data_IF_416376906429
#
_entry.id   IF_416376906429
#
_cell.length_a   1.000
_cell.length_b   1.000
_cell.length_c   1.000
_cell.angle_alpha   90.00
_cell.angle_beta   90.00
_cell.angle_gamma   90.00
#
_symmetry.space_group_name_H-M   'P 1'
#
loop_
_entity.id
_entity.type
_entity.pdbx_description
1 polymer ?
#
# COMPACT_ATOMS: atom_id res chain seq x y z
N UNK A 1 -3.02 14.74 -19.11
CA UNK A 1 -2.19 13.53 -19.67
C UNK A 1 -3.35 12.81 -20.60
N UNK A 2 -3.58 12.93 -21.59
CA UNK A 2 -5.13 12.81 -22.65
C UNK A 2 -4.88 11.01 -22.78
N UNK A 3 -4.48 10.24 -22.80
CA UNK A 3 -3.96 8.90 -22.74
C UNK A 3 -4.88 8.29 -21.60
N UNK A 4 -4.11 8.75 -20.41
CA UNK A 4 -4.96 8.16 -18.91
C UNK A 4 -6.37 8.19 -18.54
N UNK A 5 -6.95 9.44 -19.36
CA UNK A 5 -8.28 9.99 -18.94
C UNK A 5 -8.96 9.19 -19.94
N UNK A 6 -8.38 8.32 -21.17
CA UNK A 6 -8.88 8.00 -22.27
C UNK A 6 -9.14 6.77 -21.96
N UNK A 7 -8.09 5.85 -21.31
CA UNK A 7 -8.36 4.67 -20.72
C UNK A 7 -9.41 4.07 -19.73
N UNK A 8 -9.60 4.64 -19.12
CA UNK A 8 -10.28 4.63 -17.95
C UNK A 8 -9.90 3.40 -16.88
N UNK A 9 -9.20 2.49 -17.14
CA UNK A 9 -8.54 1.09 -16.28
C UNK A 9 -7.28 1.61 -15.56
N UNK A 10 -7.01 0.47 -14.75
CA UNK A 10 -5.77 0.92 -14.09
C UNK A 10 -4.65 0.45 -14.59
N UNK A 11 -3.52 0.95 -14.69
CA UNK A 11 -2.38 0.69 -15.48
C UNK A 11 -1.09 0.56 -14.62
N UNK A 12 0.15 0.35 -15.19
CA UNK A 12 1.26 0.87 -14.79
C UNK A 12 1.58 1.79 -14.01
N UNK A 13 1.12 3.09 -14.44
CA UNK A 13 1.14 4.34 -13.88
C UNK A 13 0.91 4.57 -12.73
N UNK A 14 -0.62 3.88 -12.37
CA UNK A 14 -0.65 3.89 -11.01
C UNK A 14 0.17 3.36 -9.46
N UNK A 15 0.83 2.56 -9.96
CA UNK A 15 1.93 1.86 -8.85
C UNK A 15 3.41 2.76 -9.34
N UNK A 16 3.18 3.48 -10.00
CA UNK A 16 4.79 4.39 -10.04
C UNK A 16 4.92 5.80 -9.59
N UNK A 17 3.63 6.93 -9.21
CA UNK A 17 3.57 7.39 -8.81
C UNK A 17 4.58 7.40 -7.37
N UNK A 18 4.22 6.18 -6.26
CA UNK A 18 5.25 6.29 -4.92
C UNK A 18 6.28 5.93 -5.30
N UNK A 19 6.80 5.35 -6.65
CA UNK A 19 8.60 5.23 -6.98
C UNK A 19 9.06 5.78 -6.92
N UNK A 20 8.71 7.26 -7.65
CA UNK A 20 9.36 8.61 -8.02
C UNK A 20 9.28 9.68 -7.29
N UNK A 21 9.42 9.36 -6.02
CA UNK A 21 9.74 10.61 -5.04
C UNK A 21 10.91 10.99 -5.33
N UNK A 22 10.72 12.35 -5.76
CA UNK A 22 12.28 13.18 -5.91
C UNK A 22 13.31 13.32 -4.56
N UNK A 23 13.10 13.25 -3.11
CA UNK A 23 13.49 13.17 -2.11
C UNK A 23 14.04 12.06 -1.99
N UNK A 24 14.11 11.08 -2.54
CA UNK A 24 14.60 9.53 -2.52
C UNK A 24 14.26 9.01 -1.15
N UNK A 25 13.79 8.92 -0.35
CA UNK A 25 13.39 8.34 1.02
C UNK A 25 14.48 6.97 0.93
N UNK A 26 14.86 7.10 2.31
CA UNK A 26 15.48 5.76 2.83
C UNK A 26 14.28 4.62 3.17
N UNK A 27 13.09 4.66 3.33
CA UNK A 27 12.27 4.35 3.84
C UNK A 27 10.61 4.36 3.16
N UNK A 28 9.81 3.48 2.88
CA UNK A 28 8.48 3.77 2.24
C UNK A 28 7.57 2.65 3.05
N UNK A 29 6.20 3.10 2.84
CA UNK A 29 5.06 2.21 3.39
C UNK A 29 4.00 2.54 1.67
N UNK A 30 4.19 1.37 1.34
CA UNK A 30 3.30 1.50 -0.20
C UNK A 30 2.30 0.58 -0.20
N UNK A 31 1.06 1.73 -0.64
CA UNK A 31 -0.31 0.54 -0.62
C UNK A 31 -0.43 0.11 -2.22
N UNK A 32 -0.81 -0.78 -2.43
CA UNK A 32 -1.55 -1.37 -3.83
C UNK A 32 -2.43 -2.23 -3.60
N UNK A 33 -3.45 -1.63 -4.61
CA UNK A 33 -4.81 -2.28 -5.18
C UNK A 33 -5.09 -3.48 -5.15
N UNK A 34 -4.06 -4.61 -5.42
CA UNK A 34 -3.82 -5.84 -5.69
C UNK A 34 -3.13 -6.63 -4.50
N UNK A 35 -3.44 -7.59 -4.37
CA UNK A 35 -2.33 -8.52 -3.73
C UNK A 35 -1.05 -9.36 -4.40
N UNK A 36 -1.39 -9.55 -5.49
CA UNK A 36 -0.54 -9.84 -6.60
C UNK A 36 0.94 -9.09 -7.24
N UNK A 37 0.30 -7.38 -6.32
CA UNK A 37 1.88 -6.74 -6.76
C UNK A 37 2.58 -6.38 -5.76
N UNK A 38 1.93 -6.68 -4.41
CA UNK A 38 2.94 -6.93 -3.53
C UNK A 38 4.27 -6.58 -3.09
N UNK A 39 4.63 -8.25 -4.11
CA UNK A 39 6.01 -8.62 -4.11
C UNK A 39 6.71 -8.07 -5.24
N UNK A 40 6.01 -7.62 -6.62
CA UNK A 40 7.01 -6.91 -7.15
C UNK A 40 7.05 -5.47 -7.09
N UNK A 41 6.37 -4.78 -6.18
CA UNK A 41 6.49 -3.71 -6.21
C UNK A 41 7.58 -3.75 -5.11
N UNK A 42 7.93 -4.78 -3.99
CA UNK A 42 8.61 -4.59 -2.98
C UNK A 42 10.40 -5.54 -3.61
N UNK A 43 9.99 -5.75 -4.73
CA UNK A 43 11.33 -6.24 -5.42
C UNK A 43 11.80 -4.93 -6.13
N UNK A 44 11.06 -4.20 -6.85
CA UNK A 44 11.14 -3.27 -7.18
C UNK A 44 12.06 -1.59 -6.04
N UNK A 45 11.65 -2.01 -5.34
CA UNK A 45 12.48 -1.02 -4.74
C UNK A 45 12.99 -1.34 -3.78
N UNK A 46 13.64 -3.01 -3.62
CA UNK A 46 15.07 -3.40 -3.73
C UNK A 46 15.75 -2.73 -4.61
N UNK A 47 15.65 -3.16 -6.03
CA UNK A 47 16.53 -2.51 -7.11
C UNK A 47 16.55 -0.96 -7.22
N UNK A 48 15.77 -0.10 -7.05
CA UNK A 48 15.81 1.08 -6.33
C UNK A 48 16.26 1.39 -5.10
N UNK A 49 17.13 0.85 -4.90
CA UNK A 49 18.24 0.62 -3.38
C UNK A 49 17.35 1.35 -1.89
N UNK A 50 16.06 1.24 -1.70
CA UNK A 50 15.43 1.21 -0.47
C UNK A 50 16.54 0.85 0.94
N UNK A 51 16.25 1.08 2.08
CA UNK A 51 17.17 0.30 2.74
C UNK A 51 15.73 -0.72 3.51
N UNK A 52 15.07 -0.02 3.55
CA UNK A 52 13.38 -0.83 4.01
C UNK A 52 12.36 -0.72 3.59
N UNK A 53 11.16 -1.14 3.08
CA UNK A 53 10.45 -0.61 2.81
C UNK A 53 9.08 -1.63 3.29
N UNK A 54 7.73 -1.53 3.09
CA UNK A 54 6.65 -2.11 3.43
C UNK A 54 5.78 -2.02 2.14
N UNK A 55 5.12 -3.28 1.09
CA UNK A 55 4.27 -3.03 0.65
C UNK A 55 2.86 -3.76 0.69
N UNK A 56 2.13 -3.07 0.69
CA UNK A 56 0.85 -3.68 1.46
C UNK A 56 -0.48 -3.81 0.80
N UNK A 57 -1.57 -5.19 1.20
CA UNK A 57 -2.66 -4.57 0.53
C UNK A 57 -3.52 -5.43 1.27
N UNK A 58 -4.80 -4.90 1.16
CA UNK A 58 -5.84 -5.37 2.83
C UNK A 58 -7.25 -5.63 1.76
N UNK A 59 -7.68 -6.63 1.76
CA UNK A 59 -8.91 -6.65 1.89
C UNK A 59 -9.79 -5.73 0.25
N UNK A 60 -9.29 -5.75 -0.85
CA UNK A 60 -9.50 -4.81 -1.65
C UNK A 60 -9.00 -3.28 -1.23
N UNK A 61 -8.38 -2.70 -0.69
CA UNK A 61 -7.65 -1.67 -0.02
C UNK A 61 -6.21 -1.52 -0.39
N UNK A 62 -5.50 -0.59 -0.74
CA UNK A 62 -4.20 -0.22 -0.93
C UNK A 62 -3.95 0.34 0.97
N UNK A 63 -4.08 -0.12 1.84
CA UNK A 63 -3.86 0.26 3.03
C UNK A 63 -3.93 -0.97 4.13
N UNK A 64 -2.81 -1.08 5.17
CA UNK A 64 -3.32 -1.62 6.39
C UNK A 64 -4.59 -1.11 6.61
N UNK A 65 -5.68 -2.87 7.18
CA UNK A 65 -6.95 -2.48 7.37
C UNK A 65 -7.82 -3.22 8.33
N UNK A 66 -8.04 -3.00 9.59
CA UNK A 66 -8.82 -3.85 10.51
C UNK A 66 -9.91 -4.82 10.38
N UNK A 67 -10.58 -4.39 9.12
CA UNK A 67 -12.06 -5.15 8.48
C UNK A 67 -11.21 -6.52 8.04
N UNK A 68 -10.21 -7.14 6.90
CA UNK A 68 -9.44 -7.92 6.48
C UNK A 68 -8.39 -8.26 6.41
N UNK A 69 -7.38 -9.26 6.50
CA UNK A 69 -5.99 -9.64 7.09
C UNK A 69 -5.21 -8.79 5.78
N UNK A 70 -4.33 -7.85 6.23
CA UNK A 70 -3.19 -7.51 5.30
C UNK A 70 -2.12 -8.42 4.87
N UNK A 71 -1.68 -8.55 3.53
CA UNK A 71 -0.78 -9.01 2.70
C UNK A 71 0.46 -8.06 2.94
N UNK A 72 1.73 -8.87 3.67
CA UNK A 72 2.33 -7.37 3.38
C UNK A 72 3.91 -8.40 2.91
N UNK A 73 4.85 -7.31 1.99
CA UNK A 73 6.34 -7.99 1.50
C UNK A 73 7.25 -6.54 2.19
N UNK A 74 8.08 -6.87 2.74
CA UNK A 74 8.64 -6.24 3.67
C UNK A 74 9.94 -6.74 3.55
N UNK A 75 10.68 -5.56 2.38
CA UNK A 75 12.41 -5.27 2.55
C UNK A 75 12.67 -4.70 3.86
N UNK A 76 13.83 -5.17 3.99
CA UNK A 76 14.69 -5.00 4.92
C UNK A 76 15.92 -5.07 4.78
N UNK A 77 17.14 -4.39 4.60
CA UNK A 77 18.66 -4.61 4.36
C UNK A 77 18.69 -5.28 2.86
N UNK A 78 17.96 -5.62 2.06
CA UNK A 78 17.71 -6.14 0.83
C UNK A 78 16.89 -7.55 0.92
N UNK A 79 17.21 -7.82 1.74
CA UNK A 79 16.41 -9.15 2.30
C UNK A 79 14.64 -8.65 1.82
N UNK A 80 13.66 -10.02 1.16
CA UNK A 80 12.46 -9.24 1.35
C UNK A 80 11.65 -10.48 2.23
N UNK A 81 10.66 -10.32 3.22
CA UNK A 81 9.79 -11.17 3.77
C UNK A 81 8.89 -11.09 3.58
N UNK A 82 8.15 -11.93 3.57
CA UNK A 82 5.92 -11.56 3.00
C UNK A 82 5.57 -12.86 4.38
N UNK A 83 4.40 -11.47 4.53
CA UNK A 83 3.41 -12.55 6.08
C UNK A 83 2.33 -11.52 5.99
N UNK A 84 1.63 -12.29 6.77
CA UNK A 84 -0.01 -11.72 6.94
C UNK A 84 0.02 -10.67 8.23
N UNK A 85 -1.04 -9.77 8.25
CA UNK A 85 -1.09 -9.35 9.42
C UNK A 85 -2.53 -9.40 9.70
N UNK A 86 -3.07 -9.29 10.48
CA UNK A 86 -4.68 -9.03 11.23
C UNK A 86 -4.60 -8.46 12.34
N UNK A 87 -6.00 -7.77 12.67
CA UNK A 87 -5.96 -6.63 13.75
C UNK A 87 -5.56 -6.77 15.00
N UNK A 88 -5.39 -8.12 15.60
CA UNK A 88 -5.05 -8.54 16.42
C UNK A 88 -3.47 -8.97 16.39
N UNK A 89 -2.66 -8.89 15.50
CA UNK A 89 -1.66 -8.41 15.22
C UNK A 89 -1.26 -6.99 16.39
N UNK A 90 -2.19 -6.82 15.95
CA UNK A 90 -1.59 -4.82 16.60
C UNK A 90 -2.68 -4.67 17.78
N UNK A 91 -3.04 -5.59 18.43
CA UNK A 91 -4.51 -5.50 19.82
C UNK A 91 -5.39 -4.69 19.68
N UNK A 92 -5.97 -4.80 18.18
CA UNK A 92 -7.25 -4.38 18.07
C UNK A 92 -8.18 -5.06 17.50
N UNK A 93 -9.33 -4.68 17.81
CA UNK A 93 -10.23 -5.87 17.53
C UNK A 93 -11.01 -5.38 15.86
N UNK A 94 -10.85 -6.27 15.29
CA UNK A 94 -11.81 -6.92 14.00
C UNK A 94 -12.70 -5.80 13.59
N UNK A 95 -12.72 -4.45 12.72
CA UNK A 95 -14.15 -3.99 12.57
C UNK A 95 -14.85 -4.28 11.62
N UNK A 96 -16.19 -4.06 11.29
CA UNK A 96 -16.62 -4.54 9.80
C UNK A 96 -16.84 -3.53 9.48
N UNK A 97 -16.50 -3.54 7.30
CA UNK A 97 -16.50 -2.53 6.83
C UNK A 97 -17.70 -1.71 6.58
N UNK A 98 -18.57 -1.80 6.97
CA UNK A 98 -19.66 -0.56 7.10
C UNK A 98 -19.68 0.60 8.20
N UNK A 99 -18.52 0.63 8.52
CA UNK A 99 -18.11 1.65 9.62
C UNK A 99 -16.91 2.40 8.72
N UNK A 100 -16.60 2.22 7.95
CA UNK A 100 -15.18 3.07 7.00
C UNK A 100 -15.42 3.77 6.02
N UNK A 101 -17.09 3.67 5.95
CA UNK A 101 -17.44 4.99 4.80
C UNK A 101 -17.10 6.38 5.16
N UNK A 102 -16.14 7.02 4.28
CA UNK A 102 -15.86 7.67 4.05
C UNK A 102 -17.06 9.14 4.25
N UNK A 103 -17.47 9.95 4.62
CA UNK A 103 -18.44 10.85 5.18
C UNK A 103 -17.79 12.25 3.75
N UNK A 104 -19.25 13.00 3.48
CA UNK A 104 -18.68 14.21 2.12
C UNK A 104 -17.78 14.76 2.83
N UNK A 105 -16.89 15.46 2.09
CA UNK A 105 -15.76 16.21 1.97
C UNK A 105 -15.97 17.28 2.53
N UNK A 106 -15.63 17.09 4.27
CA UNK A 106 -15.66 18.55 5.01
C UNK A 106 -15.20 17.82 6.56
N UNK A 107 -15.18 16.65 6.46
CA UNK A 107 -14.06 16.31 8.00
C UNK A 107 -13.03 15.30 7.39
N UNK A 108 -11.83 15.77 7.09
CA UNK A 108 -10.53 15.36 6.68
C UNK A 108 -9.52 16.66 7.12
N UNK A 109 -9.21 17.04 8.15
CA UNK A 109 -8.17 17.87 8.86
C UNK A 109 -7.68 16.72 10.16
N UNK A 110 -6.89 16.40 10.07
CA UNK A 110 -5.85 16.16 11.62
C UNK A 110 -4.53 15.69 11.66
N UNK A 111 -3.81 16.78 11.74
CA UNK A 111 -2.42 16.79 11.44
C UNK A 111 -1.70 15.57 10.89
#
# INVERSE_FOLDING_TARGET
>A
MPVRQQLKTRTLFNVLGPLINPAHPPLALIGVYSPELVLPIAETLRVLGYQRAAVVHSGGMDEVSLHAPTVVAELHNGEIKSYQLTADDFGLTPYHQAQLAGGTRKKTVTF
#
